data_IF_925939916839
#
_entry.id   IF_925939916839
#
_cell.length_a   1.000
_cell.length_b   1.000
_cell.length_c   1.000
_cell.angle_alpha   90.00
_cell.angle_beta   90.00
_cell.angle_gamma   90.00
#
_symmetry.space_group_name_H-M   'P 1'
#
loop_
_entity.id
_entity.type
_entity.pdbx_description
1 polymer ?
#
# COMPACT_ATOMS: atom_id res chain seq x y z
N UNK A 1 32.13 -14.09 40.48
CA UNK A 1 31.71 -15.74 39.42
C UNK A 1 30.31 -16.09 40.50
N UNK A 2 29.25 -15.73 39.92
CA UNK A 2 28.33 -16.48 40.84
C UNK A 2 27.21 -17.40 39.72
N UNK A 3 27.19 -18.61 40.13
CA UNK A 3 26.87 -19.33 40.22
C UNK A 3 25.07 -19.69 40.67
N UNK A 4 24.36 -19.31 39.52
CA UNK A 4 22.49 -18.60 39.79
C UNK A 4 21.99 -20.70 40.40
N UNK A 5 22.05 -20.95 40.90
CA UNK A 5 21.33 -21.79 41.84
C UNK A 5 19.32 -21.86 41.49
N UNK A 6 19.21 -21.86 40.10
CA UNK A 6 17.42 -21.94 39.96
C UNK A 6 17.60 -23.35 39.82
N UNK A 7 16.30 -23.97 40.33
CA UNK A 7 16.35 -25.71 40.44
C UNK A 7 15.86 -26.26 38.78
N UNK A 8 16.38 -27.57 38.45
CA UNK A 8 15.97 -27.84 37.34
C UNK A 8 14.96 -28.20 36.40
N UNK A 9 13.98 -28.43 37.33
CA UNK A 9 12.25 -28.00 37.02
C UNK A 9 11.90 -26.69 36.20
N UNK A 10 12.68 -25.77 35.63
CA UNK A 10 12.01 -24.51 35.16
C UNK A 10 12.88 -24.39 33.92
N UNK A 11 12.98 -25.64 32.99
CA UNK A 11 14.25 -25.90 31.88
C UNK A 11 13.09 -26.57 31.14
N UNK A 12 11.84 -27.19 31.32
CA UNK A 12 10.48 -27.46 30.26
C UNK A 12 10.31 -25.96 29.38
N UNK A 13 11.41 -25.83 28.51
CA UNK A 13 10.85 -25.81 27.08
C UNK A 13 9.27 -25.04 26.91
N UNK A 14 9.47 -23.95 26.84
CA UNK A 14 8.06 -23.10 26.11
C UNK A 14 8.34 -23.50 24.64
N UNK A 15 8.21 -24.94 23.90
CA UNK A 15 8.35 -24.67 22.82
C UNK A 15 7.32 -25.51 21.63
N UNK A 16 6.49 -26.27 22.01
CA UNK A 16 5.53 -26.97 21.86
C UNK A 16 4.35 -26.51 21.78
N UNK A 17 3.08 -26.14 22.90
CA UNK A 17 2.53 -25.22 22.90
C UNK A 17 2.47 -24.12 22.46
N UNK A 18 3.05 -23.21 22.44
CA UNK A 18 3.15 -21.95 21.34
C UNK A 18 3.26 -22.36 19.91
N UNK A 19 3.60 -23.44 19.61
CA UNK A 19 3.65 -24.11 18.04
C UNK A 19 2.02 -24.06 17.82
N UNK A 20 1.65 -24.72 18.65
CA UNK A 20 -0.35 -25.20 18.38
C UNK A 20 -1.31 -23.78 18.34
N UNK A 21 -0.42 -22.96 19.47
CA UNK A 21 -1.10 -22.05 19.01
C UNK A 21 -1.42 -21.23 17.42
N UNK A 22 -0.35 -21.44 16.52
CA UNK A 22 -0.36 -20.78 14.88
C UNK A 22 -1.08 -21.09 14.48
N UNK A 23 -1.86 -20.63 13.87
CA UNK A 23 -3.11 -20.88 12.68
C UNK A 23 -2.55 -21.23 11.34
N UNK A 24 -2.87 -22.37 10.44
CA UNK A 24 -1.72 -22.78 9.99
C UNK A 24 -1.91 -21.96 8.91
N UNK A 25 -0.12 -21.44 8.28
CA UNK A 25 -0.07 -19.84 6.90
C UNK A 25 -0.89 -20.65 5.92
N UNK A 26 -2.04 -20.46 6.07
CA UNK A 26 -3.30 -20.57 4.59
C UNK A 26 -2.09 -20.51 3.36
N UNK A 27 -2.16 -21.78 2.94
CA UNK A 27 -1.83 -21.98 1.67
C UNK A 27 -2.42 -20.93 0.52
N UNK A 28 -1.80 -19.32 -0.03
CA UNK A 28 -1.81 -18.25 -0.86
C UNK A 28 -2.50 -19.01 -2.45
N UNK A 29 -3.51 -19.83 -2.51
CA UNK A 29 -4.33 -20.45 -3.87
C UNK A 29 -4.37 -18.41 -4.46
N UNK A 30 -3.42 -17.93 -5.24
CA UNK A 30 -3.81 -16.98 -5.72
C UNK A 30 -4.86 -17.35 -6.84
N UNK A 31 -6.26 -17.02 -6.61
CA UNK A 31 -7.52 -16.82 -7.07
C UNK A 31 -7.26 -15.60 -7.78
N UNK A 32 -8.01 -15.90 -9.27
CA UNK A 32 -7.55 -14.76 -10.41
C UNK A 32 -7.96 -13.26 -10.07
N UNK A 33 -9.36 -13.65 -8.81
CA UNK A 33 -9.68 -12.28 -8.26
C UNK A 33 -8.29 -11.52 -7.31
N UNK A 34 -7.52 -12.03 -6.89
CA UNK A 34 -6.44 -11.89 -5.76
C UNK A 34 -5.76 -10.90 -6.86
N UNK A 35 -5.32 -11.54 -7.62
CA UNK A 35 -4.32 -11.58 -8.40
C UNK A 35 -4.67 -9.59 -9.41
N UNK A 36 -6.20 -9.53 -9.54
CA UNK A 36 -6.24 -8.17 -10.40
C UNK A 36 -6.44 -7.27 -9.26
N UNK A 37 -6.39 -7.58 -8.23
CA UNK A 37 -6.70 -6.94 -6.92
C UNK A 37 -5.38 -6.19 -6.51
N UNK A 38 -4.28 -6.94 -6.40
CA UNK A 38 -2.99 -6.20 -5.82
C UNK A 38 -2.49 -6.29 -7.44
N UNK A 39 -2.63 -6.38 -8.59
CA UNK A 39 -2.38 -5.62 -9.78
C UNK A 39 -2.71 -4.54 -10.11
N UNK A 40 -3.91 -4.20 -9.11
CA UNK A 40 -4.48 -2.54 -9.15
C UNK A 40 -4.00 -1.48 -8.43
N UNK A 41 -3.26 -2.36 -7.06
CA UNK A 41 -2.62 -1.74 -6.24
C UNK A 41 -1.03 -1.68 -6.64
N UNK A 42 -0.43 -2.26 -7.27
CA UNK A 42 0.86 -2.13 -8.02
C UNK A 42 1.04 -1.01 -8.82
N UNK A 43 0.22 -0.91 -9.90
CA UNK A 43 0.26 0.13 -10.84
C UNK A 43 -0.28 1.30 -10.10
N UNK A 44 -1.07 1.06 -9.00
CA UNK A 44 -1.51 2.74 -8.65
C UNK A 44 -0.17 3.28 -7.48
N UNK A 45 0.83 2.53 -6.80
CA UNK A 45 1.49 3.14 -6.07
C UNK A 45 2.64 3.68 -7.23
N UNK A 46 2.75 2.77 -8.50
CA UNK A 46 3.35 3.59 -9.86
C UNK A 46 2.94 5.58 -9.90
N UNK A 47 1.45 5.55 -10.32
CA UNK A 47 1.09 6.48 -10.45
C UNK A 47 1.45 7.64 -8.93
N UNK A 48 1.25 7.03 -8.07
CA UNK A 48 1.03 8.01 -7.29
C UNK A 48 2.50 8.23 -6.67
N UNK A 49 3.64 7.42 -7.16
CA UNK A 49 5.03 7.80 -6.86
C UNK A 49 5.47 6.93 -5.53
N UNK A 50 4.99 6.18 -5.39
CA UNK A 50 5.81 5.14 -5.24
C UNK A 50 5.20 4.64 -3.99
N UNK A 51 5.94 3.64 -3.00
CA UNK A 51 4.78 2.41 -1.86
C UNK A 51 4.59 3.45 -1.00
N UNK A 52 5.34 4.60 -0.52
CA UNK A 52 5.25 5.37 0.65
C UNK A 52 4.30 5.92 0.71
N UNK A 53 3.64 6.29 -0.81
CA UNK A 53 2.73 7.27 -1.42
C UNK A 53 1.21 6.86 -0.87
N UNK A 54 1.34 5.41 -1.47
CA UNK A 54 0.21 4.51 -1.63
C UNK A 54 -0.56 4.48 0.00
N UNK A 55 0.92 3.88 0.74
CA UNK A 55 0.61 3.23 2.05
C UNK A 55 0.31 4.68 3.10
N UNK A 56 0.60 5.75 3.08
CA UNK A 56 -0.01 6.94 3.60
C UNK A 56 -1.53 7.13 3.28
N UNK A 57 -1.99 7.36 1.58
CA UNK A 57 -3.22 7.00 1.05
C UNK A 57 -3.99 6.14 2.06
N UNK A 58 -3.58 4.51 2.21
CA UNK A 58 -4.43 3.62 2.84
C UNK A 58 -4.44 3.49 3.92
N UNK A 59 -3.29 4.89 4.94
CA UNK A 59 -3.51 4.71 6.29
C UNK A 59 -2.72 3.63 6.90
N UNK A 60 -1.60 3.33 6.25
CA UNK A 60 -0.78 1.61 6.78
C UNK A 60 0.40 1.70 6.65
N UNK A 61 1.05 1.15 7.44
CA UNK A 61 2.88 1.89 6.64
C UNK A 61 2.87 0.50 5.58
N UNK A 62 4.01 0.86 5.32
CA UNK A 62 5.05 0.58 3.81
C UNK A 62 4.93 -1.13 3.97
N UNK A 63 5.74 -1.70 5.61
CA UNK A 63 5.83 -3.19 5.73
C UNK A 63 3.91 -3.59 5.65
N UNK A 64 3.20 -3.43 6.11
CA UNK A 64 1.72 -4.44 5.65
C UNK A 64 1.33 -3.96 4.09
N UNK A 65 1.64 -2.56 3.51
CA UNK A 65 1.37 -2.68 1.96
C UNK A 65 2.24 -3.28 1.44
N UNK A 66 3.53 -4.15 1.57
CA UNK A 66 3.88 -5.00 0.91
C UNK A 66 3.10 -6.43 1.08
N UNK A 67 2.55 -6.85 2.18
CA UNK A 67 2.09 -7.78 2.69
C UNK A 67 0.24 -7.75 1.96
N UNK A 68 0.56 -6.87 1.31
CA UNK A 68 -0.89 -6.63 0.30
C UNK A 68 -0.22 -7.28 -0.86
N UNK A 69 0.59 -6.71 -1.42
CA UNK A 69 1.58 -6.64 -2.89
C UNK A 69 1.99 -8.17 -2.70
N UNK A 70 2.47 -8.59 -1.99
CA UNK A 70 2.63 -9.93 -2.11
C UNK A 70 1.97 -10.94 -1.90
N UNK A 71 0.19 -10.59 -1.90
CA UNK A 71 -0.80 -11.72 -1.65
C UNK A 71 -0.40 -12.45 -0.09
N UNK A 72 0.46 -12.04 1.00
CA UNK A 72 0.37 -12.38 2.20
C UNK A 72 -0.59 -12.33 2.81
N UNK A 73 -1.77 -11.01 3.04
CA UNK A 73 -2.61 -10.44 3.71
C UNK A 73 -4.12 -10.31 2.83
N UNK A 74 -4.17 -10.59 1.44
CA UNK A 74 -4.90 -10.22 0.14
C UNK A 74 -5.10 -8.95 0.10
N UNK A 75 -6.30 -8.26 -0.76
CA UNK A 75 -6.59 -6.78 -0.80
C UNK A 75 -7.81 -6.35 -0.43
N UNK A 76 -8.27 -5.78 0.76
CA UNK A 76 -9.71 -6.02 0.59
C UNK A 76 -10.24 -4.65 -0.28
N UNK A 77 -11.71 -4.49 0.02
CA UNK A 77 -13.08 -3.83 -1.07
C UNK A 77 -12.32 -2.59 -0.48
N UNK A 78 -11.64 -2.16 0.44
CA UNK A 78 -11.59 -0.31 1.02
C UNK A 78 -10.34 0.08 0.38
N UNK A 79 -9.63 -1.01 0.47
CA UNK A 79 -8.22 -0.92 -0.24
C UNK A 79 -8.67 -0.32 -1.25
N UNK A 80 -9.16 -0.69 -2.38
CA UNK A 80 -9.69 -0.71 -3.86
C UNK A 80 -10.54 0.43 -3.92
N UNK A 81 -11.62 1.11 -2.92
CA UNK A 81 -11.95 2.06 -2.88
C UNK A 81 -11.71 3.37 -2.35
N UNK A 82 -10.33 3.20 -1.89
CA UNK A 82 -9.33 4.44 -0.66
C UNK A 82 -8.76 4.66 -2.04
N UNK A 83 -8.12 3.77 -2.50
CA UNK A 83 -7.21 3.95 -3.75
C UNK A 83 -7.60 4.57 -4.93
N UNK A 84 -8.68 4.04 -5.49
CA UNK A 84 -9.11 4.74 -6.56
C UNK A 84 -9.81 6.21 -6.24
N UNK A 85 -10.40 6.50 -5.20
CA UNK A 85 -10.98 7.62 -4.95
C UNK A 85 -9.05 8.68 -4.68
N UNK A 86 -8.33 7.83 -4.45
CA UNK A 86 -6.90 8.83 -4.19
C UNK A 86 -6.30 8.94 -5.56
N UNK A 87 -6.49 8.10 -6.42
CA UNK A 87 -5.87 8.68 -7.98
C UNK A 87 -7.19 9.69 -8.48
N UNK A 88 -8.55 9.77 -8.41
CA UNK A 88 -9.17 10.59 -9.06
C UNK A 88 -8.87 11.53 -8.79
N UNK A 89 -8.62 11.98 -7.63
CA UNK A 89 -8.09 13.09 -6.83
C UNK A 89 -6.87 13.72 -7.12
N UNK A 90 -5.95 13.12 -7.46
CA UNK A 90 -4.67 13.22 -8.13
C UNK A 90 -5.21 13.40 -9.97
N UNK A 91 -5.88 12.98 -10.30
CA UNK A 91 -6.35 13.32 -11.90
C UNK A 91 -7.30 14.37 -11.94
N UNK A 92 -8.02 14.58 -10.65
CA UNK A 92 -8.49 16.19 -11.23
C UNK A 92 -7.75 17.28 -11.01
N UNK A 93 -6.71 17.00 -10.02
CA UNK A 93 -5.58 18.33 -9.69
C UNK A 93 -4.61 18.60 -11.21
N UNK A 94 -4.33 17.27 -11.53
CA UNK A 94 -3.85 16.85 -12.77
C UNK A 94 -4.06 18.16 -14.03
N UNK A 95 -5.17 17.67 -14.04
CA UNK A 95 -6.67 18.57 -14.81
C UNK A 95 -6.13 20.19 -14.66
N UNK A 96 -6.56 20.23 -13.84
CA UNK A 96 -6.70 21.63 -13.24
C UNK A 96 -5.48 22.31 -13.39
N UNK A 97 -4.74 21.75 -12.98
CA UNK A 97 -3.26 22.29 -13.72
C UNK A 97 -3.10 22.68 -15.08
N UNK A 98 -3.13 21.55 -15.66
CA UNK A 98 -2.96 21.09 -17.43
C UNK A 98 -3.79 22.61 -17.80
N UNK A 99 -5.31 22.99 -17.32
CA UNK A 99 -6.35 23.97 -17.46
C UNK A 99 -5.66 25.09 -17.66
N UNK A 100 -4.78 25.67 -16.03
CA UNK A 100 -3.97 26.76 -16.10
C UNK A 100 -3.01 26.84 -17.29
N UNK A 101 -2.17 26.20 -17.44
CA UNK A 101 -1.18 26.34 -18.54
C UNK A 101 -1.82 26.49 -19.96
N UNK A 102 -2.98 25.90 -20.47
CA UNK A 102 -3.55 26.34 -21.40
C UNK A 102 -4.18 27.96 -21.15
N UNK A 103 -4.53 28.04 -20.17
CA UNK A 103 -4.84 29.44 -20.37
C UNK A 103 -4.08 30.90 -20.07
N UNK A 104 -2.75 30.48 -19.73
CA UNK A 104 -2.12 30.80 -19.54
C UNK A 104 -1.11 31.36 -21.67
N UNK A 105 -1.26 29.83 -22.24
CA UNK A 105 -0.73 30.01 -23.47
C UNK A 105 -1.78 30.91 -24.25
N UNK A 106 -3.14 30.99 -24.02
CA UNK A 106 -3.93 31.23 -24.58
C UNK A 106 -4.05 32.85 -24.64
N UNK A 107 -3.69 33.41 -23.08
CA UNK A 107 -3.76 35.04 -23.35
C UNK A 107 -2.24 35.16 -23.91
N UNK A 108 -0.97 34.72 -23.87
CA UNK A 108 -0.14 34.83 -24.17
C UNK A 108 -0.50 35.25 -26.15
N UNK A 109 -1.20 34.23 -26.61
CA UNK A 109 -1.41 34.51 -28.08
C UNK A 109 -2.35 35.76 -27.92
N UNK A 110 -2.90 36.15 -27.50
CA UNK A 110 -4.01 37.42 -26.76
C UNK A 110 -3.02 38.94 -26.95
N UNK A 111 -1.70 38.94 -26.63
CA UNK A 111 -1.24 40.14 -26.53
C UNK A 111 -0.73 40.19 -27.95
N UNK A 112 -0.16 38.63 -28.25
CA UNK A 112 0.89 39.49 -29.40
C UNK A 112 -0.14 39.50 -30.38
N UNK A 113 -1.35 39.73 -30.67
CA UNK A 113 -2.88 39.76 -31.54
C UNK A 113 -2.86 41.14 -31.82
N UNK A 114 -2.34 42.05 -30.34
CA UNK A 114 -2.61 43.20 -29.67
C UNK A 114 -1.48 43.84 -29.94
N UNK A 115 -0.72 43.91 -30.02
CA UNK A 115 0.50 44.66 -30.28
C UNK A 115 0.60 44.40 -32.19
#
# INVERSE_FOLDING_TARGET
>A
MVISTAPPEAREIETSAALERRSPKREQRGLPIEISRMMGLQTAYEILGGKKALADALGVGVRSLNHKLNADRGVSNLDLFVTARTLETRAAKMMQHAAKLRAVLADTQRELIQS
#
